data_IF_830323335017
#
_entry.id   IF_830323335017
#
_cell.length_a   1.000
_cell.length_b   1.000
_cell.length_c   1.000
_cell.angle_alpha   90.00
_cell.angle_beta   90.00
_cell.angle_gamma   90.00
#
_symmetry.space_group_name_H-M   'P 1'
#
loop_
_entity.id
_entity.type
_entity.pdbx_description
1 polymer ?
#
# COMPACT_ATOMS: atom_id res chain seq x y z
N UNK A 1 -11.74 -14.46 4.37
CA UNK A 1 -10.89 -13.35 4.18
C UNK A 1 -9.87 -12.56 4.99
N UNK A 2 -8.73 -13.19 4.58
CA UNK A 2 -7.74 -12.62 5.72
C UNK A 2 -6.96 -11.20 5.56
N UNK A 3 -5.97 -10.83 7.00
CA UNK A 3 -5.65 -9.99 6.92
C UNK A 3 -4.19 -9.60 5.51
N UNK A 4 -4.22 -10.01 4.81
CA UNK A 4 -3.70 -9.24 3.28
C UNK A 4 -4.35 -8.90 2.76
N UNK A 5 -6.08 -9.17 2.91
CA UNK A 5 -7.02 -8.68 1.84
C UNK A 5 -7.66 -7.67 2.21
N UNK A 6 -7.81 -7.64 3.51
CA UNK A 6 -8.58 -6.50 4.67
C UNK A 6 -7.66 -5.52 4.57
N UNK A 7 -6.34 -5.60 5.33
CA UNK A 7 -5.57 -4.60 5.39
C UNK A 7 -4.28 -4.75 4.83
N UNK A 8 -3.40 -5.66 4.20
CA UNK A 8 -2.66 -5.68 3.44
C UNK A 8 -2.72 -4.95 2.06
N UNK A 9 -3.62 -5.04 1.74
CA UNK A 9 -4.32 -4.43 0.24
C UNK A 9 -3.63 -2.79 0.30
N UNK A 10 -3.92 -2.16 1.33
CA UNK A 10 -3.49 -0.78 1.48
C UNK A 10 -1.78 -0.39 1.05
N UNK A 11 -0.41 -1.23 1.86
CA UNK A 11 0.42 -0.88 1.83
C UNK A 11 1.00 -1.49 0.70
N UNK A 12 0.07 -2.24 -0.02
CA UNK A 12 0.67 -3.25 -1.28
C UNK A 12 -0.16 -1.91 -2.67
N UNK A 13 -0.84 -1.55 -2.25
CA UNK A 13 -1.49 -0.72 -3.62
C UNK A 13 -0.45 0.77 -3.52
N UNK A 14 -0.09 1.03 -2.68
CA UNK A 14 1.01 2.53 -1.71
C UNK A 14 2.34 1.81 -2.95
N UNK A 15 2.49 0.54 -2.53
CA UNK A 15 3.60 0.48 -2.97
C UNK A 15 3.76 0.05 -4.48
N UNK A 16 2.39 -0.18 -4.56
CA UNK A 16 2.63 -0.33 -6.46
C UNK A 16 2.67 1.24 -6.99
N UNK A 17 2.20 1.63 -6.67
CA UNK A 17 1.98 3.61 -6.52
C UNK A 17 3.50 4.19 -6.91
N UNK A 18 4.05 3.68 -5.65
CA UNK A 18 5.58 4.06 -5.56
C UNK A 18 6.62 3.69 -7.02
N UNK A 19 6.23 2.17 -6.96
CA UNK A 19 7.21 1.81 -7.76
C UNK A 19 6.79 2.19 -9.29
N UNK A 20 5.79 2.55 -9.84
CA UNK A 20 5.37 2.72 -11.05
C UNK A 20 5.65 4.19 -11.20
N UNK A 21 5.71 4.70 -9.86
CA UNK A 21 5.66 6.37 -10.66
C UNK A 21 7.39 6.81 -10.62
N UNK A 22 8.40 5.88 -9.91
CA UNK A 22 9.66 5.89 -9.64
C UNK A 22 10.08 5.09 -10.82
N UNK A 23 9.76 4.21 -11.32
CA UNK A 23 10.19 3.56 -12.49
C UNK A 23 9.87 2.57 -13.04
N UNK A 24 8.60 3.23 -14.00
CA UNK A 24 7.40 2.85 -15.07
C UNK A 24 6.53 2.01 -14.68
N UNK A 25 5.35 1.43 -15.54
CA UNK A 25 4.60 0.94 -15.39
C UNK A 25 5.20 -0.76 -14.82
N UNK A 26 5.69 -0.76 -16.15
CA UNK A 26 6.42 -2.66 -16.25
C UNK A 26 7.74 -2.80 -14.80
N UNK A 27 7.71 -2.28 -13.85
CA UNK A 27 8.69 -2.56 -13.00
C UNK A 27 7.81 -3.02 -11.85
N UNK A 28 6.46 -2.86 -11.20
CA UNK A 28 6.00 -3.53 -10.46
C UNK A 28 5.99 -5.49 -10.65
N UNK A 29 6.14 -6.29 -11.97
CA UNK A 29 5.44 -7.32 -12.33
C UNK A 29 7.41 -7.90 -12.00
N UNK A 30 8.50 -6.85 -12.18
CA UNK A 30 9.42 -7.58 -12.21
C UNK A 30 9.97 -7.62 -10.86
N UNK A 31 9.41 -8.59 -10.34
CA UNK A 31 9.83 -9.00 -8.51
C UNK A 31 10.56 -10.09 -8.05
N UNK A 32 10.68 -10.36 -6.96
CA UNK A 32 10.74 -11.76 -6.09
C UNK A 32 9.87 -11.12 -4.73
N UNK A 33 9.60 -12.37 -4.10
CA UNK A 33 8.87 -12.39 -3.05
C UNK A 33 9.10 -13.87 -2.37
N UNK A 34 9.02 -13.10 -0.82
CA UNK A 34 9.12 -14.11 0.44
C UNK A 34 8.56 -13.70 1.43
N UNK A 35 7.09 -14.25 1.40
CA UNK A 35 6.58 -14.23 2.77
C UNK A 35 6.41 -15.33 3.45
N UNK A 36 5.73 -14.72 4.91
CA UNK A 36 5.76 -15.65 6.06
C UNK A 36 4.51 -15.07 6.87
N UNK A 37 3.95 -16.43 7.70
CA UNK A 37 2.89 -15.69 8.30
C UNK A 37 1.75 -17.17 9.15
N UNK A 38 0.99 -16.43 9.63
CA UNK A 38 0.31 -17.21 10.76
C UNK A 38 -1.41 -17.56 10.26
N UNK A 39 -1.80 -18.60 10.18
CA UNK A 39 -2.85 -19.00 9.95
C UNK A 39 -3.58 -18.78 11.56
N UNK A 40 -4.63 -18.26 11.16
CA UNK A 40 -6.18 -18.23 12.31
C UNK A 40 -6.43 -19.85 12.12
N UNK A 41 -7.48 -20.30 12.78
CA UNK A 41 -8.23 -21.58 12.95
C UNK A 41 -9.70 -21.28 13.64
N UNK A 42 -9.33 -19.90 14.23
CA UNK A 42 -10.65 -19.76 14.86
C UNK A 42 -11.70 -19.08 13.69
N UNK A 43 -13.16 -19.81 13.99
CA UNK A 43 -14.54 -19.37 13.11
C UNK A 43 -14.14 -19.67 11.53
N UNK A 44 -13.33 -19.37 10.94
CA UNK A 44 -12.70 -19.61 9.58
C UNK A 44 -11.24 -19.53 9.58
N UNK A 45 -11.15 -20.50 8.38
CA UNK A 45 -8.62 -20.86 8.27
C UNK A 45 -8.93 -19.35 7.58
N UNK A 46 -7.90 -18.91 7.55
CA UNK A 46 -7.57 -17.72 6.78
C UNK A 46 -5.86 -17.41 6.99
N UNK A 47 -5.08 -16.31 6.50
CA UNK A 47 -3.97 -15.74 7.06
C UNK A 47 -4.13 -14.35 8.19
N UNK A 48 -3.89 -14.44 9.44
CA UNK A 48 -4.14 -13.92 10.49
C UNK A 48 -3.15 -12.71 10.17
N UNK A 49 -1.95 -13.15 10.10
CA UNK A 49 -0.83 -12.35 10.40
C UNK A 49 0.19 -12.49 8.93
N UNK A 50 0.68 -10.99 8.45
CA UNK A 50 1.35 -11.85 7.30
C UNK A 50 2.58 -10.79 7.05
N UNK A 51 4.10 -11.32 6.82
CA UNK A 51 4.85 -10.69 6.27
C UNK A 51 5.82 -10.51 5.06
N UNK A 52 5.90 -9.86 4.46
CA UNK A 52 6.38 -10.09 2.88
C UNK A 52 7.69 -8.81 2.78
N UNK A 53 8.70 -9.91 2.17
CA UNK A 53 9.45 -9.15 1.82
C UNK A 53 9.43 -9.39 0.39
N UNK A 54 9.73 -7.79 -0.53
CA UNK A 54 9.88 -7.86 -2.08
C UNK A 54 11.35 -7.55 -2.53
N UNK A 55 11.80 -7.93 -3.75
CA UNK A 55 13.08 -7.33 -4.13
C UNK A 55 12.18 -7.42 -5.51
N UNK A 56 12.66 -6.03 -6.22
CA UNK A 56 12.25 -5.65 -7.16
C UNK A 56 13.64 -5.82 -8.24
N UNK A 57 13.26 -6.06 -10.01
CA UNK A 57 14.61 -5.99 -10.22
C UNK A 57 15.58 -4.57 -10.95
N UNK A 58 14.93 -3.88 -10.54
CA UNK A 58 15.65 -2.18 -10.23
C UNK A 58 16.20 -2.17 -9.29
N UNK A 59 16.28 -3.10 -8.02
CA UNK A 59 16.76 -3.22 -7.14
C UNK A 59 16.64 -2.83 -5.45
N UNK A 60 15.52 -1.74 -5.59
CA UNK A 60 14.72 -1.58 -4.94
C UNK A 60 14.31 -3.05 -3.66
N UNK A 61 14.29 -2.79 -2.44
CA UNK A 61 13.58 -3.64 -1.43
C UNK A 61 12.55 -3.09 -0.71
N UNK A 62 11.14 -3.85 -0.43
CA UNK A 62 10.41 -3.41 0.28
C UNK A 62 10.09 -4.91 1.22
N UNK A 63 9.46 -4.26 2.66
CA UNK A 63 9.05 -4.74 3.55
C UNK A 63 7.83 -4.43 3.76
N UNK A 64 6.53 -5.09 4.08
CA UNK A 64 5.23 -5.52 4.09
C UNK A 64 4.77 -6.04 4.96
N UNK A 65 3.99 -5.54 5.76
CA UNK A 65 3.45 -6.56 6.97
C UNK A 65 1.64 -6.25 7.50
N UNK A 66 0.89 -6.91 7.78
CA UNK A 66 -0.53 -6.99 8.07
C UNK A 66 -0.87 -7.53 9.14
N UNK A 67 -1.67 -7.28 9.89
CA UNK A 67 -2.22 -8.37 11.09
C UNK A 67 -3.73 -8.01 11.43
N UNK A 68 -4.63 -8.95 11.50
CA UNK A 68 -5.39 -9.38 12.02
C UNK A 68 -5.38 -9.55 13.90
N UNK A 69 -4.36 -9.53 14.57
CA UNK A 69 -3.95 -10.17 16.07
C UNK A 69 -3.87 -9.08 16.77
N UNK A 70 -3.58 -8.04 16.41
CA UNK A 70 -3.22 -6.47 17.34
C UNK A 70 -3.28 -5.55 16.90
N UNK A 71 -3.50 -4.31 17.52
CA UNK A 71 -3.21 -2.55 17.11
C UNK A 71 -4.11 -2.17 15.97
N UNK A 72 -3.96 -1.06 15.47
CA UNK A 72 -4.59 -0.56 14.43
C UNK A 72 -3.65 0.55 14.34
N UNK A 73 -2.06 0.09 14.08
CA UNK A 73 -1.12 1.12 13.99
C UNK A 73 -0.90 0.96 12.54
N UNK A 74 -0.51 2.23 11.96
CA UNK A 74 -0.38 2.46 10.54
C UNK A 74 0.65 3.19 10.10
N UNK A 75 1.72 2.72 9.24
CA UNK A 75 2.85 3.35 8.82
C UNK A 75 3.15 3.12 7.45
N UNK A 76 3.81 3.83 6.47
CA UNK A 76 4.50 4.03 5.35
C UNK A 76 5.55 4.69 4.90
N UNK A 77 6.77 4.06 4.75
CA UNK A 77 7.97 4.43 4.99
C UNK A 77 8.56 4.17 3.30
N UNK A 78 9.23 5.56 2.84
CA UNK A 78 10.14 5.48 1.27
C UNK A 78 11.21 6.08 1.41
N UNK A 79 12.64 5.07 1.62
CA UNK A 79 13.71 5.56 1.73
C UNK A 79 14.79 5.70 0.59
N UNK A 80 15.36 6.83 0.53
CA UNK A 80 15.70 6.65 -0.65
C UNK A 80 18.00 7.13 0.15
N UNK A 81 18.24 7.60 -1.01
CA UNK A 81 19.80 7.83 -0.88
C UNK A 81 20.30 9.47 -0.23
N UNK A 82 19.29 10.14 -0.47
CA UNK A 82 19.08 11.42 0.37
C UNK A 82 18.22 11.70 1.82
N UNK A 83 17.67 10.61 1.61
CA UNK A 83 16.68 10.72 3.18
C UNK A 83 15.49 9.60 2.90
N UNK A 84 14.84 10.41 3.98
CA UNK A 84 13.46 9.52 3.95
C UNK A 84 11.95 10.08 3.96
N UNK A 85 10.85 9.82 3.10
CA UNK A 85 9.47 9.60 2.77
C UNK A 85 8.98 9.04 3.92
N UNK A 86 7.98 9.79 4.75
CA UNK A 86 7.13 8.56 5.69
C UNK A 86 5.61 10.01 6.07
N UNK A 87 4.74 8.85 5.78
CA UNK A 87 3.21 8.97 6.33
C UNK A 87 3.04 9.50 7.64
N UNK A 88 2.92 10.64 8.48
CA UNK A 88 2.80 10.91 10.02
C UNK A 88 1.24 10.47 10.44
N UNK A 89 0.11 11.04 9.99
CA UNK A 89 -1.16 10.28 9.90
C UNK A 89 -1.32 8.81 8.79
N UNK A 90 -2.60 8.43 9.02
CA UNK A 90 -2.92 7.33 8.13
C UNK A 90 -2.97 7.54 7.22
N UNK A 91 -2.04 7.10 6.38
CA UNK A 91 -2.31 7.26 4.56
C UNK A 91 -3.33 6.41 3.74
N UNK A 92 -4.17 5.50 4.49
CA UNK A 92 -5.00 4.33 3.97
C UNK A 92 -6.64 4.75 4.83
N UNK A 93 -6.75 5.24 5.78
CA UNK A 93 -7.77 6.08 6.35
C UNK A 93 -7.71 7.50 7.01
N UNK A 94 -7.06 8.40 6.40
CA UNK A 94 -7.39 9.76 6.60
C UNK A 94 -8.44 10.05 6.75
N UNK A 95 -8.77 11.34 7.95
CA UNK A 95 -9.97 11.78 8.30
C UNK A 95 -9.90 13.10 7.33
N UNK A 96 -11.17 13.72 8.17
CA UNK A 96 -10.97 15.34 7.47
C UNK A 96 -9.81 16.04 8.54
N UNK A 97 -9.11 17.35 8.25
CA UNK A 97 -7.88 17.77 9.15
C UNK A 97 -7.07 17.91 8.64
N UNK A 98 -5.62 18.05 9.02
CA UNK A 98 -4.15 17.92 8.73
C UNK A 98 -3.73 16.53 8.27
N UNK A 99 -3.56 16.17 7.37
CA UNK A 99 -2.75 14.63 7.00
C UNK A 99 -1.75 15.34 6.72
N UNK A 100 -0.29 14.51 7.29
CA UNK A 100 0.76 15.36 7.48
C UNK A 100 1.56 14.03 6.59
N UNK A 101 2.13 14.47 5.97
CA UNK A 101 3.59 13.44 5.24
C UNK A 101 4.95 14.28 5.90
N UNK A 102 6.05 13.82 6.41
CA UNK A 102 7.24 14.32 6.78
C UNK A 102 8.31 13.62 5.76
N UNK A 103 9.18 14.54 5.52
CA UNK A 103 10.31 14.63 4.75
C UNK A 103 11.70 15.10 5.56
N UNK A 104 12.88 14.10 5.25
CA UNK A 104 13.49 14.12 6.12
C UNK A 104 14.47 13.85 5.25
N UNK A 105 15.83 15.18 5.51
CA UNK A 105 17.26 14.93 4.69
C UNK A 105 18.04 14.24 5.35
N UNK A 106 19.19 13.14 5.19
CA UNK A 106 20.18 12.63 6.25
C UNK A 106 20.96 14.01 6.19
N UNK A 107 21.44 14.09 7.61
CA UNK A 107 22.42 14.99 7.81
C UNK A 107 21.69 16.61 8.07
N UNK A 108 20.53 16.57 7.81
CA UNK A 108 19.61 17.96 7.17
C UNK A 108 18.87 18.34 7.99
N UNK A 109 17.76 19.21 7.90
CA UNK A 109 16.28 19.23 8.41
C UNK A 109 15.71 17.99 8.00
N UNK A 110 14.30 18.55 9.06
CA UNK A 110 12.76 17.51 8.75
C UNK A 110 11.69 18.71 8.06
N UNK A 111 10.91 18.26 7.73
CA UNK A 111 9.91 19.38 7.10
C UNK A 111 8.73 18.82 7.19
N UNK A 112 7.59 19.23 7.21
CA UNK A 112 6.06 18.30 7.43
C UNK A 112 5.54 18.97 6.41
N UNK A 113 4.56 18.44 5.16
CA UNK A 113 3.78 18.69 4.48
C UNK A 113 3.09 18.21 4.99
N UNK A 114 1.93 19.56 5.63
CA UNK A 114 0.50 19.42 5.91
C UNK A 114 -0.28 19.50 4.24
N UNK A 115 -1.17 18.61 4.49
CA UNK A 115 -2.33 18.54 3.14
C UNK A 115 -3.99 18.68 4.39
N UNK A 116 -4.03 19.81 3.96
CA UNK A 116 -5.72 19.93 4.77
C UNK A 116 -6.64 19.27 3.66
N UNK A 117 -7.33 18.75 4.50
CA UNK A 117 -8.48 18.40 4.30
C UNK A 117 -9.73 18.52 4.67
N UNK A 118 -11.29 19.07 3.75
CA UNK A 118 -12.27 18.93 4.42
C UNK A 118 -13.36 17.67 4.56
N UNK A 119 -12.64 16.82 3.83
CA UNK A 119 -13.80 15.24 3.94
C UNK A 119 -12.67 14.16 4.12
N UNK A 120 -13.08 12.95 4.18
CA UNK A 120 -12.42 11.57 5.01
C UNK A 120 -12.11 11.52 3.60
N UNK A 121 -11.48 10.04 3.56
CA UNK A 121 -10.54 9.23 2.69
C UNK A 121 -11.58 8.77 1.61
N UNK A 122 -13.27 8.50 1.82
CA UNK A 122 -14.46 8.45 1.32
C UNK A 122 -15.31 8.95 0.84
N UNK A 123 -15.26 10.13 1.25
CA UNK A 123 -15.38 11.51 1.20
C UNK A 123 -14.85 12.12 -0.65
N UNK A 124 -13.54 11.68 -0.44
CA UNK A 124 -12.38 12.19 -2.12
C UNK A 124 -12.72 11.09 -2.70
N UNK A 125 -13.00 9.85 -1.94
CA UNK A 125 -12.95 9.00 -3.25
C UNK A 125 -14.34 8.99 -4.28
N UNK A 126 -15.70 9.18 -3.64
CA UNK A 126 -16.65 9.46 -3.83
C UNK A 126 -17.04 11.29 -4.86
N UNK A 127 -15.93 12.10 -4.65
CA UNK A 127 -15.47 12.83 -5.85
C UNK A 127 -14.74 12.76 -6.87
N UNK A 128 -14.15 12.23 -6.78
CA UNK A 128 -13.33 11.65 -7.90
C UNK A 128 -13.72 11.09 -8.59
N UNK A 129 -14.45 9.92 -8.46
CA UNK A 129 -15.65 9.16 -9.21
C UNK A 129 -16.39 10.38 -9.75
N UNK A 130 -17.48 11.25 -9.36
CA UNK A 130 -18.32 12.12 -9.73
C UNK A 130 -17.47 13.17 -10.95
N UNK A 131 -16.27 13.59 -10.63
CA UNK A 131 -15.68 14.24 -11.61
C UNK A 131 -14.98 13.09 -12.67
N UNK A 132 -14.61 12.12 -12.59
CA UNK A 132 -14.16 10.99 -13.56
C UNK A 132 -15.63 10.63 -14.82
N UNK A 133 -17.01 10.34 -13.96
CA UNK A 133 -17.98 10.89 -14.62
C UNK A 133 -18.30 11.51 -15.34
N UNK A 134 -18.25 13.16 -14.85
CA UNK A 134 -18.38 14.51 -15.30
C UNK A 134 -18.06 14.66 -16.89
N UNK A 135 -16.70 13.99 -16.58
CA UNK A 135 -15.59 14.01 -17.90
C UNK A 135 -15.62 12.89 -19.34
N UNK A 136 -16.75 11.93 -18.68
CA UNK A 136 -16.69 10.89 -19.84
C UNK A 136 -15.35 10.40 -19.53
N UNK A 137 -14.54 10.24 -18.63
CA UNK A 137 -13.50 9.13 -18.14
C UNK A 137 -13.62 7.91 -17.49
N UNK A 138 -13.37 6.74 -19.07
CA UNK A 138 -14.11 5.58 -18.47
C UNK A 138 -13.21 4.81 -17.59
N UNK A 139 -11.69 5.09 -17.54
CA UNK A 139 -10.46 4.66 -16.84
C UNK A 139 -10.27 5.66 -16.17
N UNK A 140 -9.60 5.20 -14.34
CA UNK A 140 -9.15 6.11 -13.79
C UNK A 140 -7.87 6.25 -13.93
N UNK A 141 -7.08 7.94 -13.81
CA UNK A 141 -5.81 8.62 -13.46
C UNK A 141 -5.45 8.13 -12.46
N UNK A 142 -3.90 8.14 -12.56
CA UNK A 142 -3.01 8.44 -11.57
C UNK A 142 -3.39 10.01 -10.30
N UNK A 143 -3.37 9.71 -9.08
CA UNK A 143 -2.75 8.29 -8.55
C UNK A 143 -4.01 7.01 -8.13
N UNK A 144 -5.38 7.34 -8.42
CA UNK A 144 -6.61 6.36 -8.41
C UNK A 144 -5.85 4.94 -9.23
N UNK A 145 -5.51 3.81 -8.97
CA UNK A 145 -5.43 2.82 -9.61
C UNK A 145 -6.89 2.22 -10.83
N UNK A 146 -6.06 1.96 -11.91
CA UNK A 146 -7.06 1.60 -12.90
C UNK A 146 -7.34 0.39 -12.75
N UNK A 147 -8.08 -0.55 -13.70
CA UNK A 147 -8.35 -1.93 -13.91
C UNK A 147 -7.32 -2.66 -13.80
N UNK A 148 -6.11 -2.47 -14.70
CA UNK A 148 -4.86 -3.14 -14.70
C UNK A 148 -3.98 -3.37 -13.85
N UNK A 149 -3.74 -1.76 -13.15
CA UNK A 149 -3.25 -1.82 -12.00
C UNK A 149 -3.66 -2.47 -10.54
N UNK A 150 -4.80 -2.65 -10.58
CA UNK A 150 -6.13 -3.40 -9.53
C UNK A 150 -5.48 -5.15 -10.08
N UNK A 151 -5.57 -5.21 -11.00
CA UNK A 151 -5.14 -6.91 -11.44
C UNK A 151 -3.57 -7.15 -11.13
N UNK A 152 -2.72 -6.13 -11.12
CA UNK A 152 -1.75 -6.03 -10.87
C UNK A 152 -1.43 -6.48 -9.17
N UNK A 153 -1.98 -5.43 -8.45
CA UNK A 153 -2.13 -5.61 -6.80
C UNK A 153 -2.56 -6.59 -6.70
N UNK A 154 -4.00 -6.97 -7.21
CA UNK A 154 -4.29 -8.34 -6.66
C UNK A 154 -3.38 -9.60 -7.24
N UNK A 155 -2.30 -9.49 -8.00
CA UNK A 155 -1.53 -10.50 -7.91
C UNK A 155 -0.30 -10.87 -7.17
N UNK A 156 0.14 -9.47 -6.63
CA UNK A 156 0.82 -9.23 -5.57
C UNK A 156 0.04 -10.01 -4.16
N UNK A 157 -1.25 -9.99 -4.07
CA UNK A 157 -2.10 -10.14 -2.93
C UNK A 157 -1.83 -11.72 -2.58
N UNK A 158 -2.62 -12.54 -4.15
CA UNK A 158 -2.55 -13.90 -4.27
C UNK A 158 -1.25 -14.73 -4.03
N UNK A 159 -0.06 -14.04 -4.72
CA UNK A 159 1.14 -14.39 -4.44
C UNK A 159 1.64 -14.42 -2.93
N UNK A 160 1.42 -13.74 -1.92
CA UNK A 160 1.52 -13.65 -0.55
C UNK A 160 1.12 -14.36 -0.06
N UNK A 161 -0.65 -14.54 -0.31
CA UNK A 161 -1.17 -15.66 0.54
C UNK A 161 -0.96 -17.03 0.04
N UNK A 162 -0.76 -17.32 -1.30
CA UNK A 162 0.49 -18.47 -1.31
C UNK A 162 1.57 -19.17 -0.83
N UNK A 163 2.29 -18.00 -0.89
CA UNK A 163 3.64 -18.09 -0.07
C UNK A 163 3.17 -18.66 1.38
N UNK A 164 2.57 -17.68 2.22
CA UNK A 164 2.16 -18.50 3.46
C UNK A 164 1.33 -19.60 3.48
N UNK A 165 0.05 -20.09 2.62
CA UNK A 165 -0.04 -21.72 2.62
C UNK A 165 0.01 -22.15 2.57
N UNK A 166 1.35 -22.51 1.67
CA UNK A 166 2.11 -23.37 0.92
C UNK A 166 3.37 -23.87 2.31
N UNK A 167 3.39 -22.95 3.09
CA UNK A 167 4.18 -23.59 5.02
C UNK A 167 3.35 -24.05 5.87
N UNK A 168 2.17 -24.30 5.51
CA UNK A 168 1.24 -25.27 6.35
C UNK A 168 0.36 -25.54 5.75
N UNK A 169 0.56 -26.73 4.64
CA UNK A 169 0.37 -27.51 3.90
C UNK A 169 1.52 -28.83 4.62
#
# INVERSE_FOLDING_TARGET
MGTIYNLGCYPVSLLHFVIETAFGSDAFAKRQLHGFGNISTEGSVHVRDASLTVRFDNGVLASLQSTDSYGNDSSFAILGDKGRIRFVTNPWLPIAGDNIIEIKTYGGSTEQVIVPADMDAFGYQVKKVEDYLSRGVKTAERPSPNVDQSVEIMGLLTEWEALIQSQHK
#
